data_IF_129323835856
#
_entry.id   IF_129323835856
#
_cell.length_a   1.000
_cell.length_b   1.000
_cell.length_c   1.000
_cell.angle_alpha   90.00
_cell.angle_beta   90.00
_cell.angle_gamma   90.00
#
_symmetry.space_group_name_H-M   'P 1'
#
loop_
_entity.id
_entity.type
_entity.pdbx_description
1 polymer ?
#
# COMPACT_ATOMS: atom_id res chain seq x y z
N UNK A 1 -2.98 24.67 -0.58
CA UNK A 1 -2.99 22.83 -0.08
C UNK A 1 -4.49 22.73 -0.12
N UNK A 2 -5.20 21.45 -0.60
CA UNK A 2 -6.35 20.88 -0.76
C UNK A 2 -6.57 20.29 0.54
N UNK A 3 -7.33 20.82 1.29
CA UNK A 3 -7.71 20.22 2.69
C UNK A 3 -9.24 19.18 1.99
N UNK A 4 -8.38 17.95 2.59
CA UNK A 4 -10.04 16.82 2.14
C UNK A 4 -10.97 16.93 3.02
N UNK A 5 -11.98 16.82 2.60
CA UNK A 5 -13.44 17.36 3.23
C UNK A 5 -13.18 16.74 4.78
N UNK A 6 -12.73 15.43 5.14
CA UNK A 6 -12.96 14.88 6.11
C UNK A 6 -11.98 15.74 7.34
N UNK A 7 -11.21 16.20 6.56
CA UNK A 7 -10.37 16.96 7.66
C UNK A 7 -10.40 18.52 7.78
N UNK A 8 -11.55 18.90 7.11
CA UNK A 8 -11.75 20.27 7.01
C UNK A 8 -12.27 21.44 8.22
N UNK A 9 -12.83 20.60 9.12
CA UNK A 9 -13.70 20.95 10.50
C UNK A 9 -12.50 20.95 11.94
N UNK A 10 -11.21 19.55 11.38
CA UNK A 10 -10.66 19.10 12.13
C UNK A 10 -9.38 19.93 12.77
N UNK A 11 -8.93 19.92 10.86
CA UNK A 11 -7.86 21.01 10.64
C UNK A 11 -7.41 22.33 11.18
N UNK A 12 -8.37 22.81 11.55
CA UNK A 12 -8.01 24.21 11.91
C UNK A 12 -8.28 24.48 13.47
N UNK A 13 -9.00 23.49 13.85
CA UNK A 13 -8.77 23.29 15.66
C UNK A 13 -7.46 22.90 16.11
N UNK A 14 -7.10 21.77 15.12
CA UNK A 14 -5.90 20.96 15.51
C UNK A 14 -4.54 22.56 15.19
N UNK A 15 -4.55 22.89 14.22
CA UNK A 15 -3.87 24.52 13.70
C UNK A 15 -3.85 25.26 14.94
N UNK A 16 -4.76 25.33 15.74
CA UNK A 16 -5.11 26.38 16.86
C UNK A 16 -4.14 25.81 17.87
N UNK A 17 -3.82 24.46 18.47
CA UNK A 17 -3.17 24.08 19.23
C UNK A 17 -1.51 23.83 19.01
N UNK A 18 -1.49 23.26 17.64
CA UNK A 18 0.09 22.62 17.18
C UNK A 18 0.39 23.07 15.52
N UNK A 19 0.06 24.02 15.13
CA UNK A 19 0.15 24.00 13.72
C UNK A 19 1.10 23.25 12.80
N UNK A 20 2.24 23.34 13.40
CA UNK A 20 3.08 22.21 12.35
C UNK A 20 2.90 21.01 12.75
N UNK A 21 1.98 20.25 13.53
CA UNK A 21 1.88 18.84 13.26
C UNK A 21 0.66 19.07 12.53
N UNK A 22 -0.26 19.76 12.94
CA UNK A 22 -1.42 19.78 11.86
C UNK A 22 -1.53 19.57 10.58
N UNK A 23 -0.35 20.84 10.20
CA UNK A 23 0.57 20.60 8.62
C UNK A 23 1.05 19.64 7.97
N UNK A 24 1.91 19.05 9.01
CA UNK A 24 2.76 17.74 8.32
C UNK A 24 1.57 16.59 8.24
N UNK A 25 0.54 16.83 9.15
CA UNK A 25 -0.53 14.95 9.35
C UNK A 25 -1.26 15.63 7.89
N UNK A 26 -2.15 16.77 7.83
CA UNK A 26 -2.78 16.70 6.44
C UNK A 26 -1.75 16.50 5.42
N UNK A 27 -0.47 17.21 5.15
CA UNK A 27 0.44 16.74 4.40
C UNK A 27 0.61 15.34 4.01
N UNK A 28 0.41 14.71 5.00
CA UNK A 28 0.68 13.02 5.15
C UNK A 28 -0.08 12.07 4.51
N UNK A 29 -2.15 13.03 4.52
CA UNK A 29 -2.49 12.37 4.19
C UNK A 29 -2.93 12.43 2.72
N UNK A 30 -2.08 13.57 1.91
CA UNK A 30 -1.93 13.41 0.44
C UNK A 30 -0.96 12.85 -0.22
N UNK A 31 0.45 12.01 0.36
CA UNK A 31 0.74 11.15 0.06
C UNK A 31 0.11 10.03 -0.45
N UNK A 32 -0.07 9.60 -1.97
CA UNK A 32 -0.07 8.77 -2.71
C UNK A 32 0.72 7.77 -2.98
N UNK A 33 0.91 6.49 -3.26
CA UNK A 33 2.05 5.63 -3.87
C UNK A 33 1.43 5.60 -5.44
N UNK A 34 2.58 5.77 -6.10
CA UNK A 34 3.30 6.02 -7.57
C UNK A 34 2.69 4.62 -8.03
N UNK A 35 3.34 3.66 -7.65
CA UNK A 35 3.80 2.17 -8.33
C UNK A 35 2.08 1.66 -8.32
N UNK A 36 1.52 1.69 -6.69
CA UNK A 36 0.36 1.09 -6.76
C UNK A 36 -0.97 1.93 -7.16
N UNK A 37 -0.45 3.13 -8.01
CA UNK A 37 -1.39 4.20 -8.72
C UNK A 37 -1.56 3.59 -9.89
N UNK A 38 -0.68 3.28 -10.32
CA UNK A 38 -0.32 2.81 -11.93
C UNK A 38 -0.78 0.99 -11.71
N UNK A 39 -0.53 0.88 -11.03
CA UNK A 39 -1.05 -0.38 -11.30
C UNK A 39 -2.49 -0.71 -11.18
N UNK A 40 -3.07 0.06 -10.11
CA UNK A 40 -4.72 -0.43 -10.40
C UNK A 40 -4.84 0.98 -11.76
N UNK A 41 -4.50 1.65 -12.46
CA UNK A 41 -4.99 1.71 -13.75
C UNK A 41 -4.64 0.51 -14.59
N UNK A 42 -3.61 0.35 -14.58
CA UNK A 42 -3.82 -1.52 -15.40
C UNK A 42 -4.63 -2.47 -15.20
N UNK A 43 -4.81 -2.90 -13.91
CA UNK A 43 -5.69 -3.62 -14.20
C UNK A 43 -7.19 -2.99 -13.54
N UNK A 44 -7.50 -2.01 -13.91
CA UNK A 44 -8.84 -1.15 -13.76
C UNK A 44 -9.21 -1.62 -15.30
N UNK A 45 -8.42 -2.27 -16.26
CA UNK A 45 -8.93 -2.86 -17.67
C UNK A 45 -9.26 -4.31 -18.04
N UNK A 46 -8.72 -4.82 -16.86
CA UNK A 46 -9.03 -6.53 -16.70
C UNK A 46 -10.50 -6.55 -16.06
N UNK A 47 -11.06 -7.94 -16.94
CA UNK A 47 -12.38 -8.32 -15.93
C UNK A 47 -11.88 -8.41 -14.50
N UNK A 48 -13.12 -8.25 -13.17
CA UNK A 48 -12.83 -8.24 -12.16
C UNK A 48 -12.40 -9.81 -12.08
N UNK A 49 -13.00 -10.87 -12.24
CA UNK A 49 -12.90 -12.43 -12.19
C UNK A 49 -10.98 -12.46 -12.76
N UNK A 50 -10.33 -11.75 -13.34
CA UNK A 50 -9.25 -12.03 -13.69
C UNK A 50 -8.19 -11.48 -12.70
N UNK A 51 -8.45 -10.16 -12.67
CA UNK A 51 -7.69 -9.36 -11.76
C UNK A 51 -7.22 -9.92 -10.35
N UNK A 52 -8.87 -10.68 -9.33
CA UNK A 52 -8.83 -11.46 -8.63
C UNK A 52 -8.01 -12.61 -8.94
N UNK A 53 -7.69 -13.59 -9.84
CA UNK A 53 -6.66 -14.57 -10.10
C UNK A 53 -5.71 -14.33 -9.99
N UNK A 54 -5.34 -13.27 -10.72
CA UNK A 54 -3.77 -12.87 -11.14
C UNK A 54 -3.31 -12.05 -9.22
N UNK A 55 -3.71 -11.23 -8.72
CA UNK A 55 -3.92 -10.82 -7.28
C UNK A 55 -3.63 -11.87 -6.57
N UNK A 56 -4.35 -13.18 -6.19
CA UNK A 56 -4.31 -14.37 -5.38
C UNK A 56 -3.13 -15.39 -6.52
N UNK A 57 -2.68 -15.45 -7.37
CA UNK A 57 -1.60 -15.94 -8.21
C UNK A 57 -0.18 -15.63 -7.34
N UNK A 58 -0.52 -13.57 -7.09
CA UNK A 58 1.03 -13.33 -6.52
C UNK A 58 1.00 -13.36 -5.35
N UNK A 59 -0.04 -13.39 -4.55
CA UNK A 59 0.07 -14.03 -3.37
C UNK A 59 0.37 -14.94 -2.69
N UNK A 60 -0.13 -16.40 -3.47
CA UNK A 60 0.32 -17.35 -3.15
C UNK A 60 1.38 -18.06 -4.01
N UNK A 61 2.62 -17.14 -4.89
CA UNK A 61 3.43 -17.47 -5.49
C UNK A 61 3.33 -18.23 -6.35
N UNK A 62 2.04 -18.15 -7.18
CA UNK A 62 2.00 -19.29 -8.28
C UNK A 62 2.67 -18.48 -9.84
N UNK A 63 4.01 -18.61 -9.81
CA UNK A 63 4.72 -18.26 -10.81
C UNK A 63 3.96 -18.39 -12.17
N UNK A 64 3.30 -19.71 -12.35
CA UNK A 64 3.06 -20.14 -13.67
C UNK A 64 1.95 -19.42 -14.05
N UNK A 65 0.53 -18.76 -13.43
CA UNK A 65 -0.57 -18.29 -13.64
C UNK A 65 -0.01 -16.73 -13.69
N UNK A 66 0.78 -16.38 -12.87
CA UNK A 66 1.66 -14.95 -13.11
C UNK A 66 2.46 -14.07 -14.36
N UNK A 67 2.94 -15.53 -15.15
CA UNK A 67 3.35 -15.45 -16.18
C UNK A 67 2.17 -14.94 -16.92
N UNK A 68 0.95 -15.17 -17.21
CA UNK A 68 -0.03 -14.76 -18.06
C UNK A 68 -0.52 -13.58 -17.84
N UNK A 69 -0.03 -12.83 -16.51
CA UNK A 69 -0.42 -11.46 -16.00
C UNK A 69 0.04 -10.10 -17.03
N UNK A 70 -0.59 -9.31 -17.00
CA UNK A 70 0.07 -7.84 -17.60
C UNK A 70 1.60 -7.47 -16.89
N UNK A 71 2.56 -6.98 -17.63
CA UNK A 71 3.83 -6.93 -17.31
C UNK A 71 4.32 -6.12 -16.21
N UNK A 72 3.46 -5.14 -15.95
CA UNK A 72 3.45 -4.43 -14.75
C UNK A 72 3.43 -4.70 -12.97
N UNK A 73 2.28 -6.07 -13.48
CA UNK A 73 1.90 -6.84 -11.98
C UNK A 73 2.79 -8.27 -11.78
N UNK A 74 3.64 -8.24 -12.66
CA UNK A 74 4.71 -9.38 -12.26
C UNK A 74 5.74 -8.45 -12.30
N UNK A 75 6.24 -7.18 -12.88
CA UNK A 75 7.83 -6.35 -12.15
C UNK A 75 7.26 -5.84 -10.67
N UNK A 76 5.57 -5.88 -10.15
CA UNK A 76 5.16 -5.08 -8.83
C UNK A 76 5.46 -6.77 -7.92
N UNK A 77 4.86 -7.55 -8.02
CA UNK A 77 5.23 -8.76 -7.28
C UNK A 77 7.01 -9.06 -7.12
N UNK A 78 7.40 -8.80 -8.06
CA UNK A 78 9.13 -9.02 -8.10
C UNK A 78 9.62 -7.94 -7.44
N UNK A 79 9.14 -6.79 -7.04
CA UNK A 79 9.48 -5.47 -6.50
C UNK A 79 9.13 -5.91 -4.94
N UNK A 80 8.50 -6.41 -4.73
CA UNK A 80 7.91 -6.06 -3.03
C UNK A 80 8.08 -7.35 -2.68
N UNK A 81 8.61 -8.87 -3.35
CA UNK A 81 9.17 -10.07 -2.28
C UNK A 81 10.69 -10.01 -1.77
N UNK A 82 11.09 -8.76 -1.84
CA UNK A 82 12.26 -8.71 -1.16
C UNK A 82 12.13 -7.59 0.00
N UNK A 83 12.29 -8.10 1.12
CA UNK A 83 12.32 -7.01 2.67
C UNK A 83 13.39 -6.04 2.12
N UNK A 84 13.54 -4.86 3.00
CA UNK A 84 14.49 -3.74 2.79
C UNK A 84 15.88 -4.50 3.77
N UNK A 85 17.17 -3.95 3.04
CA UNK A 85 18.09 -4.43 4.19
C UNK A 85 17.84 -4.14 5.59
N UNK A 86 17.06 -3.22 5.73
CA UNK A 86 16.92 -2.63 7.51
C UNK A 86 16.44 -3.67 8.48
N UNK A 87 15.17 -4.52 7.44
CA UNK A 87 14.62 -5.23 8.04
C UNK A 87 14.99 -6.61 8.77
N UNK A 88 14.82 -7.22 10.50
CA UNK A 88 15.24 -8.21 11.07
C UNK A 88 13.97 -9.13 11.29
N UNK A 89 14.00 -9.84 9.96
CA UNK A 89 13.11 -11.06 10.36
C UNK A 89 12.62 -12.03 11.69
N UNK A 90 14.08 -12.30 12.27
CA UNK A 90 14.15 -12.88 13.84
C UNK A 90 13.50 -12.02 14.85
N UNK A 91 14.01 -10.73 14.59
CA UNK A 91 13.37 -9.56 15.78
C UNK A 91 11.68 -9.79 15.80
N UNK A 92 11.37 -10.67 14.73
CA UNK A 92 9.36 -10.58 14.85
C UNK A 92 8.84 -11.58 15.71
N UNK A 93 9.52 -12.88 16.13
CA UNK A 93 9.78 -13.23 16.64
C UNK A 93 8.15 -13.19 17.89
N UNK A 94 8.46 -12.03 18.96
CA UNK A 94 7.42 -11.99 20.16
C UNK A 94 6.80 -11.46 19.54
N UNK A 95 6.31 -10.64 18.16
CA UNK A 95 5.14 -9.67 18.26
C UNK A 95 4.13 -10.75 17.77
N UNK A 96 4.49 -11.76 16.90
CA UNK A 96 3.70 -12.67 16.49
C UNK A 96 3.32 -13.71 17.22
N UNK A 97 4.19 -14.01 18.80
CA UNK A 97 3.45 -14.96 19.26
C UNK A 97 2.18 -13.84 20.15
N UNK A 98 2.22 -13.03 19.97
CA UNK A 98 1.60 -12.06 21.17
C UNK A 98 -0.20 -12.35 20.36
N UNK A 99 -0.21 -12.52 19.22
CA UNK A 99 -1.35 -12.41 18.08
C UNK A 99 -1.94 -14.00 18.26
N UNK A 100 -1.31 -15.05 18.83
CA UNK A 100 -1.59 -16.17 18.14
C UNK A 100 -1.68 -17.01 19.65
N UNK A 101 -2.13 -16.73 20.53
CA UNK A 101 -2.57 -17.02 22.32
C UNK A 101 -3.81 -17.54 22.23
#
# INVERSE_FOLDING_TARGET
>A
MKIPTDYADGYERARAVNPELADRYLAHTIVGDPEADALMEELSALDPEQVYRFLQAGMDEEAEVLRDAPPLLQSFFDGIETPPEWVDLDAFGPGIRMFHR
#
